data_IF_416286014738
#
_entry.id   IF_416286014738
#
_cell.length_a   1.000
_cell.length_b   1.000
_cell.length_c   1.000
_cell.angle_alpha   90.00
_cell.angle_beta   90.00
_cell.angle_gamma   90.00
#
_symmetry.space_group_name_H-M   'P 1'
#
loop_
_entity.id
_entity.type
_entity.pdbx_description
1 polymer ?
#
# COMPACT_ATOMS: atom_id res chain seq x y z
N UNK A 1 19.73 -12.75 22.16
CA UNK A 1 20.86 -12.53 21.11
C UNK A 1 20.52 -11.11 20.26
N UNK A 2 20.87 -9.80 21.24
CA UNK A 2 20.72 -8.40 20.38
C UNK A 2 21.88 -8.68 19.28
N UNK A 3 21.63 -7.86 18.62
CA UNK A 3 22.10 -7.94 17.04
C UNK A 3 22.57 -6.12 17.35
N UNK A 4 23.65 -6.11 16.90
CA UNK A 4 24.28 -4.63 16.99
C UNK A 4 23.94 -3.96 15.64
N UNK A 5 24.04 -2.41 16.19
CA UNK A 5 23.16 -1.64 14.48
C UNK A 5 24.04 -2.26 13.54
N UNK A 6 25.57 -2.16 13.51
CA UNK A 6 26.00 -3.01 12.36
C UNK A 6 26.00 -4.13 12.01
N UNK A 7 25.77 -5.06 12.47
CA UNK A 7 25.07 -6.52 12.39
C UNK A 7 23.99 -6.01 11.58
N UNK A 8 22.85 -5.42 11.73
CA UNK A 8 22.24 -5.75 11.48
C UNK A 8 21.98 -4.67 10.04
N UNK A 9 22.89 -3.62 9.83
CA UNK A 9 23.14 -3.07 8.78
C UNK A 9 23.32 -3.75 7.41
N UNK A 10 24.14 -4.63 7.70
CA UNK A 10 25.36 -5.58 7.30
C UNK A 10 24.06 -6.46 6.50
N UNK A 11 23.11 -7.33 7.52
CA UNK A 11 22.39 -8.45 7.20
C UNK A 11 21.23 -7.68 5.84
N UNK A 12 20.78 -6.54 6.21
CA UNK A 12 20.36 -5.61 5.04
C UNK A 12 20.60 -5.32 4.31
N UNK A 13 22.20 -5.19 4.08
CA UNK A 13 22.71 -4.80 2.54
C UNK A 13 22.83 -6.37 1.66
N UNK A 14 23.07 -7.08 2.36
CA UNK A 14 23.16 -8.73 2.09
C UNK A 14 21.90 -8.45 1.42
N UNK A 15 20.83 -8.56 2.24
CA UNK A 15 19.38 -8.88 1.85
C UNK A 15 19.02 -7.81 0.21
N UNK A 16 19.89 -6.58 0.39
CA UNK A 16 19.11 -5.59 -0.51
C UNK A 16 19.74 -5.56 -1.53
N UNK A 17 20.96 -6.68 -1.75
CA UNK A 17 21.67 -6.72 -3.26
C UNK A 17 20.81 -7.03 -4.29
N UNK A 18 19.86 -7.59 -4.44
CA UNK A 18 18.80 -7.95 -5.28
C UNK A 18 17.63 -7.18 -5.16
N UNK A 19 17.12 -7.04 -6.43
CA UNK A 19 15.82 -6.75 -6.03
C UNK A 19 14.61 -6.99 -5.49
N UNK A 20 14.82 -8.50 -5.81
CA UNK A 20 13.97 -9.52 -5.04
C UNK A 20 13.76 -9.68 -3.78
N UNK A 21 15.29 -9.80 -3.02
CA UNK A 21 15.85 -9.34 -1.73
C UNK A 21 15.38 -7.75 -1.12
N UNK A 22 14.92 -6.91 -2.09
CA UNK A 22 14.60 -5.86 -1.78
C UNK A 22 12.98 -5.59 -1.27
N UNK A 23 12.15 -6.59 -2.35
CA UNK A 23 10.87 -6.52 -2.19
C UNK A 23 10.22 -7.31 -1.35
N UNK A 24 11.08 -8.06 -1.03
CA UNK A 24 11.07 -9.20 0.40
C UNK A 24 11.39 -8.86 1.74
N UNK A 25 12.18 -8.05 1.78
CA UNK A 25 12.96 -7.21 3.30
C UNK A 25 11.39 -6.24 3.05
N UNK A 26 11.35 -5.62 2.18
CA UNK A 26 10.49 -4.22 2.57
C UNK A 26 8.93 -4.60 2.66
N UNK A 27 8.68 -5.89 2.31
CA UNK A 27 7.13 -6.74 2.27
C UNK A 27 7.00 -7.29 3.44
N UNK A 28 8.28 -7.52 4.49
CA UNK A 28 8.52 -8.23 5.74
C UNK A 28 8.69 -7.08 6.62
N UNK A 29 8.88 -5.70 6.35
CA UNK A 29 9.45 -4.67 7.77
C UNK A 29 7.54 -3.95 7.48
N UNK A 30 7.11 -4.23 6.43
CA UNK A 30 5.78 -3.59 6.38
C UNK A 30 4.94 -4.60 7.25
N UNK A 31 4.68 -5.82 6.91
CA UNK A 31 3.85 -6.61 7.79
C UNK A 31 4.49 -6.66 9.02
N UNK A 32 5.49 -6.62 9.72
CA UNK A 32 6.08 -6.79 10.95
C UNK A 32 5.51 -5.31 11.96
N UNK A 33 5.18 -4.07 10.85
CA UNK A 33 5.17 -2.46 11.63
C UNK A 33 3.73 -2.85 11.63
N UNK A 34 2.83 -3.17 10.88
CA UNK A 34 1.26 -3.38 10.94
C UNK A 34 1.04 -4.20 12.11
N UNK A 35 1.50 -5.43 12.12
CA UNK A 35 1.65 -6.54 12.79
C UNK A 35 1.44 -6.00 14.56
N UNK A 36 2.92 -4.67 14.69
CA UNK A 36 3.37 -4.11 15.62
C UNK A 36 2.05 -3.40 16.38
N UNK A 37 1.57 -2.67 15.44
CA UNK A 37 0.44 -1.35 15.82
C UNK A 37 -0.65 -2.35 16.21
N UNK A 38 -1.05 -3.66 15.75
CA UNK A 38 -2.27 -4.73 15.98
C UNK A 38 -2.23 -4.95 17.61
N UNK A 39 -0.61 -4.69 17.81
CA UNK A 39 -0.87 -5.83 19.35
C UNK A 39 -0.97 -4.50 20.38
N UNK A 40 -0.59 -3.27 19.82
CA UNK A 40 -0.45 -2.43 20.56
C UNK A 40 -2.37 -1.77 20.46
N UNK A 41 -2.96 -2.05 19.93
CA UNK A 41 -4.20 -1.80 19.67
C UNK A 41 -4.75 -2.88 20.45
N UNK A 42 -4.17 -3.75 20.47
CA UNK A 42 -4.57 -4.91 21.63
C UNK A 42 -4.79 -4.84 22.98
N UNK A 43 -3.68 -4.54 23.23
CA UNK A 43 -3.10 -3.66 24.69
C UNK A 43 -3.96 -3.15 25.20
N UNK A 44 -4.45 -1.96 24.49
CA UNK A 44 -5.35 -0.44 24.86
C UNK A 44 -6.69 -1.23 24.58
N UNK A 45 -7.11 -2.14 24.16
CA UNK A 45 -8.57 -2.95 24.16
C UNK A 45 -8.97 -4.36 24.31
N UNK A 46 -8.73 -4.14 25.56
CA UNK A 46 -8.59 -5.62 26.28
C UNK A 46 -9.98 -6.71 26.46
N UNK A 47 -10.65 -6.09 25.28
CA UNK A 47 -12.24 -6.96 25.16
C UNK A 47 -11.67 -7.10 24.05
N UNK A 48 -10.83 -6.67 22.70
CA UNK A 48 -10.33 -7.10 21.71
C UNK A 48 -10.08 -8.20 21.11
N UNK A 49 -10.18 -9.09 20.06
CA UNK A 49 -9.65 -10.10 19.86
C UNK A 49 -8.93 -10.24 18.12
N UNK A 50 -8.25 -10.67 18.04
CA UNK A 50 -7.88 -10.34 16.62
C UNK A 50 -6.77 -11.60 16.38
N UNK A 51 -7.50 -12.80 15.10
CA UNK A 51 -7.12 -13.72 15.26
C UNK A 51 -6.76 -13.84 13.05
N UNK A 52 -7.08 -12.91 12.31
CA UNK A 52 -7.70 -12.38 10.99
C UNK A 52 -6.19 -11.79 10.27
N UNK A 53 -5.68 -12.45 8.91
CA UNK A 53 -5.08 -11.33 8.17
C UNK A 53 -5.87 -11.40 6.70
N UNK A 54 -5.70 -9.82 5.86
CA UNK A 54 -6.22 -10.24 4.95
C UNK A 54 -4.95 -9.87 3.88
N UNK A 55 -4.77 -10.97 2.58
CA UNK A 55 -3.62 -10.56 1.91
C UNK A 55 -3.96 -9.27 1.07
N UNK A 56 -3.30 -8.51 0.67
CA UNK A 56 -3.06 -7.44 -0.27
C UNK A 56 -2.04 -7.37 -1.00
N UNK A 57 -1.72 -7.22 -2.59
CA UNK A 57 -1.12 -6.34 -3.15
C UNK A 57 -0.80 -5.20 -3.50
N UNK A 58 0.19 -4.77 -3.05
CA UNK A 58 0.22 -3.06 -3.23
C UNK A 58 1.37 -3.08 -4.38
N UNK A 59 1.52 -2.01 -5.38
CA UNK A 59 2.03 -1.98 -6.59
C UNK A 59 2.62 -0.25 -6.63
N UNK A 60 3.84 -0.04 -6.46
CA UNK A 60 4.76 0.67 -6.24
C UNK A 60 5.58 0.99 -7.19
N UNK A 61 5.87 1.90 -8.20
CA UNK A 61 6.94 2.43 -8.88
C UNK A 61 7.61 0.81 -9.40
N UNK A 62 6.83 0.15 -10.12
CA UNK A 62 7.88 -1.25 -10.48
C UNK A 62 7.66 -2.20 -9.68
N UNK A 63 7.37 -1.91 -8.52
CA UNK A 63 7.59 -2.85 -7.55
C UNK A 63 6.39 -3.82 -7.41
N UNK A 64 6.04 -4.80 -6.90
CA UNK A 64 5.12 -5.51 -5.92
C UNK A 64 5.40 -6.11 -4.95
N UNK A 65 4.14 -5.50 -3.58
CA UNK A 65 4.43 -6.09 -2.41
C UNK A 65 3.36 -7.05 -2.04
N UNK A 66 3.79 -8.24 -1.13
CA UNK A 66 3.00 -8.74 -0.74
C UNK A 66 2.73 -9.18 0.94
N UNK A 67 1.30 -7.99 1.10
CA UNK A 67 0.94 -7.60 2.54
C UNK A 67 0.44 -8.42 2.93
N UNK A 68 0.01 -8.70 4.10
CA UNK A 68 -0.74 -9.32 4.90
C UNK A 68 -1.49 -8.85 6.23
N UNK A 69 -2.69 -7.38 6.29
CA UNK A 69 -2.95 -6.83 6.75
C UNK A 69 -3.60 -7.54 7.66
N UNK A 70 -3.40 -6.77 8.67
CA UNK A 70 -4.44 -7.31 10.09
C UNK A 70 -5.49 -7.39 10.56
N UNK A 71 -6.12 -7.72 10.93
CA UNK A 71 -7.90 -7.65 10.83
C UNK A 71 -8.44 -7.61 12.81
N UNK A 72 -9.04 -6.56 13.29
CA UNK A 72 -9.34 -6.63 14.73
C UNK A 72 -11.36 -7.57 14.12
N UNK A 73 -11.66 -8.50 15.50
CA UNK A 73 -12.89 -8.95 15.65
C UNK A 73 -14.15 -7.77 15.21
N UNK A 74 -14.13 -6.72 15.78
CA UNK A 74 -15.09 -5.88 16.03
C UNK A 74 -14.53 -4.58 14.58
N UNK A 75 -13.69 -5.08 13.75
CA UNK A 75 -13.26 -4.25 12.62
C UNK A 75 -12.77 -2.75 13.22
N UNK A 76 -12.36 -2.57 14.10
CA UNK A 76 -12.25 -0.77 14.62
C UNK A 76 -10.90 -0.35 14.58
N UNK A 77 -9.76 -1.76 14.19
CA UNK A 77 -8.56 -1.54 13.64
C UNK A 77 -8.28 -0.73 12.25
N UNK A 78 -7.79 -0.29 11.87
CA UNK A 78 -6.89 0.01 10.69
C UNK A 78 -5.54 0.69 10.91
N UNK A 79 -4.54 0.00 10.00
CA UNK A 79 -3.42 -0.06 9.91
C UNK A 79 -2.95 1.73 10.12
N UNK A 80 -1.94 2.50 10.16
CA UNK A 80 -1.43 3.93 9.92
C UNK A 80 -0.64 3.70 8.70
N UNK A 81 0.13 2.61 8.42
CA UNK A 81 0.89 2.10 7.43
C UNK A 81 -0.23 2.04 5.93
N UNK A 82 -1.19 1.06 6.33
CA UNK A 82 -2.39 1.47 5.09
C UNK A 82 -3.16 2.60 4.96
N UNK A 83 -3.45 3.47 5.69
CA UNK A 83 -3.62 4.92 5.62
C UNK A 83 -2.84 5.71 4.51
N UNK A 84 -1.51 5.62 4.61
CA UNK A 84 -0.68 5.97 4.24
C UNK A 84 -0.78 5.53 2.48
N UNK A 85 -0.71 4.71 2.55
CA UNK A 85 -1.06 3.64 0.98
C UNK A 85 -2.30 4.22 0.72
N UNK A 86 -3.40 4.34 1.21
CA UNK A 86 -4.73 4.60 0.60
C UNK A 86 -4.74 6.26 0.26
N UNK A 87 -4.18 6.93 1.31
CA UNK A 87 -4.22 8.52 0.35
C UNK A 87 -3.38 8.65 -0.72
N UNK A 88 -2.08 7.83 -0.86
CA UNK A 88 -1.66 8.00 -2.01
C UNK A 88 -2.44 7.09 -3.37
N UNK A 89 -3.03 6.01 -3.41
CA UNK A 89 -4.33 5.48 -4.13
C UNK A 89 -5.10 7.03 -4.35
N UNK A 90 -5.92 7.58 -3.31
CA UNK A 90 -6.77 8.53 -3.33
C UNK A 90 -6.55 10.09 -4.06
N UNK A 91 -5.03 10.27 -4.27
CA UNK A 91 -4.61 11.48 -5.06
C UNK A 91 -4.22 10.65 -6.51
N UNK A 92 -4.23 9.76 -6.67
CA UNK A 92 -4.31 9.56 -7.95
C UNK A 92 -5.38 8.99 -8.50
N UNK A 93 -6.48 8.77 -7.66
CA UNK A 93 -7.75 8.64 -8.16
C UNK A 93 -8.34 10.33 -8.50
N UNK A 94 -7.90 11.12 -7.17
CA UNK A 94 -8.51 12.43 -7.96
C UNK A 94 -7.44 13.19 -8.76
N UNK A 95 -6.80 12.45 -9.40
CA UNK A 95 -5.43 13.08 -10.62
C UNK A 95 -6.22 12.49 -12.15
N UNK A 96 -6.53 11.14 -11.34
CA UNK A 96 -7.29 10.80 -12.86
C UNK A 96 -8.58 11.75 -13.15
N UNK A 97 -9.62 12.00 -12.20
CA UNK A 97 -10.47 12.45 -11.92
C UNK A 97 -10.81 14.04 -12.48
N UNK A 98 -9.48 14.69 -12.35
CA UNK A 98 -9.33 15.83 -12.86
C UNK A 98 -8.64 15.49 -14.23
N UNK A 99 -8.09 14.71 -14.55
CA UNK A 99 -7.47 14.98 -16.24
C UNK A 99 -8.96 14.00 -16.89
N UNK A 100 -9.95 13.49 -16.28
CA UNK A 100 -10.85 12.96 -17.37
C UNK A 100 -12.06 14.19 -17.43
N UNK A 101 -12.35 14.77 -15.91
CA UNK A 101 -13.08 16.44 -16.35
C UNK A 101 -12.56 17.34 -17.04
N UNK A 102 -11.13 17.38 -16.88
CA UNK A 102 -10.46 18.02 -18.10
C UNK A 102 -10.61 17.89 -19.58
N UNK A 103 -11.18 16.63 -19.74
CA UNK A 103 -12.00 16.21 -21.48
C UNK A 103 -10.28 15.35 -22.09
N UNK A 104 -9.59 14.73 -21.36
CA UNK A 104 -8.63 13.96 -22.13
C UNK A 104 -9.55 12.35 -21.78
N UNK A 105 -9.10 12.07 -22.71
CA UNK A 105 -9.53 10.58 -23.44
C UNK A 105 -8.80 9.56 -22.12
N UNK A 106 -9.36 8.37 -22.71
CA UNK A 106 -9.48 7.29 -21.03
C UNK A 106 -7.34 6.99 -22.01
N UNK A 107 -7.44 7.00 -23.25
CA UNK A 107 -6.18 6.76 -23.62
C UNK A 107 -4.98 7.63 -23.30
N UNK A 108 -5.03 9.09 -23.35
CA UNK A 108 -4.28 9.81 -22.79
C UNK A 108 -4.24 9.88 -21.37
N UNK A 109 -5.00 9.65 -20.71
CA UNK A 109 -5.20 9.02 -19.24
C UNK A 109 -4.09 8.33 -18.89
N UNK A 110 -4.50 6.84 -20.00
CA UNK A 110 -3.43 6.27 -19.50
C UNK A 110 -2.01 6.19 -19.72
N UNK A 111 -1.23 6.84 -20.71
CA UNK A 111 -0.28 7.05 -21.05
C UNK A 111 0.43 8.28 -19.68
N UNK A 112 -0.26 9.44 -19.30
CA UNK A 112 0.41 10.36 -18.56
C UNK A 112 0.04 9.38 -17.17
N UNK A 113 -0.34 8.60 -16.48
CA UNK A 113 -0.54 7.53 -15.76
C UNK A 113 0.73 6.80 -15.57
N UNK A 114 0.85 5.92 -16.85
CA UNK A 114 2.24 5.25 -17.01
C UNK A 114 3.50 5.97 -17.16
N UNK A 115 3.21 7.39 -17.72
CA UNK A 115 4.49 8.12 -17.63
C UNK A 115 4.61 8.73 -16.08
N UNK A 116 3.85 8.67 -15.25
CA UNK A 116 3.78 9.34 -13.85
C UNK A 116 4.72 7.98 -13.10
N UNK A 117 3.47 7.19 -13.08
CA UNK A 117 3.57 5.89 -12.21
C UNK A 117 4.20 4.89 -12.18
N UNK A 118 4.92 4.99 -13.85
CA UNK A 118 5.37 3.41 -14.66
C UNK A 118 4.58 2.61 -14.68
N UNK A 119 2.99 2.70 -14.62
CA UNK A 119 2.36 1.25 -14.97
C UNK A 119 1.38 2.25 -15.87
N UNK A 120 0.64 1.57 -16.83
CA UNK A 120 -0.66 1.99 -17.73
C UNK A 120 -2.02 1.37 -17.06
N UNK A 121 -2.96 2.00 -16.73
CA UNK A 121 -4.22 1.81 -17.01
C UNK A 121 -4.79 0.72 -17.83
N UNK A 122 -5.59 0.23 -17.65
CA UNK A 122 -6.94 -0.18 -18.30
C UNK A 122 -7.63 0.77 -18.47
N UNK A 123 -8.51 1.01 -19.54
CA UNK A 123 -9.98 1.84 -20.04
C UNK A 123 -11.15 1.68 -19.17
N UNK A 124 -11.19 0.35 -18.08
CA UNK A 124 -11.98 -0.20 -17.13
C UNK A 124 -11.51 0.80 -15.92
N UNK A 125 -10.21 0.80 -15.74
CA UNK A 125 -9.27 0.96 -14.55
C UNK A 125 -9.66 2.72 -14.06
N UNK A 126 -9.37 3.42 -15.13
CA UNK A 126 -9.53 4.59 -15.63
C UNK A 126 -10.92 5.23 -15.43
N UNK A 127 -11.86 4.35 -16.12
CA UNK A 127 -13.91 4.80 -15.63
C UNK A 127 -13.73 4.32 -14.36
N UNK A 128 -13.47 3.42 -13.86
CA UNK A 128 -13.40 3.30 -11.84
C UNK A 128 -13.25 4.13 -11.55
N UNK A 129 -11.67 4.55 -11.40
CA UNK A 129 -11.08 6.03 -10.82
C UNK A 129 -11.96 7.24 -10.78
N UNK A 130 -12.12 6.89 -12.25
CA UNK A 130 -13.00 8.50 -12.67
C UNK A 130 -14.98 8.96 -12.02
N UNK A 131 -15.12 7.36 -11.79
CA UNK A 131 -16.83 7.53 -11.37
C UNK A 131 -16.46 7.36 -10.26
N UNK A 132 -15.41 6.91 -9.49
CA UNK A 132 -15.66 6.40 -7.81
C UNK A 132 -15.64 8.01 -7.42
N UNK A 133 -14.52 8.86 -7.79
CA UNK A 133 -14.75 10.47 -7.18
C UNK A 133 -16.11 10.86 -7.37
N UNK A 134 -17.30 10.98 -8.52
CA UNK A 134 -18.13 11.60 -8.14
C UNK A 134 -19.05 11.29 -7.11
N UNK A 135 -18.77 10.36 -6.79
CA UNK A 135 -19.57 9.69 -5.14
C UNK A 135 -19.49 10.72 -4.42
N UNK A 136 -18.63 11.53 -4.31
CA UNK A 136 -17.93 12.04 -2.53
C UNK A 136 -18.93 13.43 -3.23
N UNK A 137 -19.70 13.84 -4.19
CA UNK A 137 -19.93 15.36 -4.29
C UNK A 137 -21.61 15.60 -3.67
#
# INVERSE_FOLDING_TARGET
MELTQGQISEIISNYTSSSEGFVTLQSLIMNSLMAHERELFVKANKNEQCNGFRPRRWYCKGYTFVLRIPRSRSGNFYPVLLGIIRSECEERAALVYQLYTKGLTTEQISEVIETVYGRAYSKQQISYLANSCREDV
#
